data_IF_305193843930
#
_entry.id   IF_305193843930
#
_cell.length_a   1.000
_cell.length_b   1.000
_cell.length_c   1.000
_cell.angle_alpha   90.00
_cell.angle_beta   90.00
_cell.angle_gamma   90.00
#
_symmetry.space_group_name_H-M   'P 1'
#
loop_
_entity.id
_entity.type
_entity.pdbx_description
1 polymer ?
#
# COMPACT_ATOMS: atom_id res chain seq x y z
N UNK A 1 -9.39 10.18 -15.87
CA UNK A 1 -9.96 10.64 -16.49
C UNK A 1 -11.57 10.84 -17.09
N UNK A 2 -11.92 9.80 -17.90
CA UNK A 2 -12.86 9.80 -17.93
C UNK A 2 -14.21 9.77 -16.95
N UNK A 3 -14.46 9.50 -15.98
CA UNK A 3 -15.31 9.67 -14.89
C UNK A 3 -15.39 10.85 -14.35
N UNK A 4 -13.79 11.98 -14.50
CA UNK A 4 -14.28 13.03 -14.32
C UNK A 4 -14.31 14.05 -14.81
N UNK A 5 -14.18 14.19 -16.49
CA UNK A 5 -14.36 15.03 -17.76
C UNK A 5 -13.78 16.31 -17.26
N UNK A 6 -12.73 16.47 -16.99
CA UNK A 6 -11.88 17.26 -17.41
C UNK A 6 -12.32 18.32 -15.93
N UNK A 7 -12.75 17.82 -15.01
CA UNK A 7 -13.19 18.55 -13.79
C UNK A 7 -11.95 17.96 -12.80
N UNK A 8 -10.51 17.84 -13.19
CA UNK A 8 -9.30 17.77 -12.37
C UNK A 8 -8.58 18.63 -11.96
N UNK A 9 -7.87 19.25 -11.23
CA UNK A 9 -6.36 19.56 -10.44
C UNK A 9 -5.47 19.83 -12.01
N UNK A 10 -5.18 20.80 -12.85
CA UNK A 10 -4.21 20.69 -13.54
C UNK A 10 -2.46 20.90 -12.64
N UNK A 11 -2.91 20.65 -11.84
CA UNK A 11 -1.52 20.51 -10.69
C UNK A 11 -0.96 18.65 -10.96
N UNK A 12 0.15 18.65 -11.90
CA UNK A 12 0.55 17.20 -12.26
C UNK A 12 0.68 17.19 -13.44
N UNK A 13 0.36 18.55 -14.47
CA UNK A 13 0.13 18.46 -15.63
C UNK A 13 -0.67 17.35 -16.17
N UNK A 14 -0.65 17.53 -17.49
CA UNK A 14 -1.88 16.24 -18.87
C UNK A 14 -2.00 15.09 -18.42
N UNK A 15 -0.67 14.80 -17.71
CA UNK A 15 -0.64 12.81 -17.97
C UNK A 15 -0.83 12.70 -16.30
N UNK A 16 -0.97 13.32 -15.41
CA UNK A 16 -1.82 12.57 -14.07
C UNK A 16 -2.24 14.06 -13.41
N UNK A 17 -3.02 14.40 -13.67
CA UNK A 17 -4.64 15.74 -13.36
C UNK A 17 -5.55 15.13 -12.05
N UNK A 18 -5.37 15.74 -11.05
CA UNK A 18 -5.95 15.31 -10.13
C UNK A 18 -5.06 14.65 -9.21
N UNK A 19 -4.11 13.80 -9.06
CA UNK A 19 -3.32 12.94 -8.68
C UNK A 19 -2.39 13.51 -7.68
N UNK A 20 -2.80 13.46 -6.26
CA UNK A 20 -1.94 13.78 -5.12
C UNK A 20 -1.01 12.18 -4.38
N UNK A 21 -1.42 11.28 -4.63
CA UNK A 21 -0.96 10.07 -4.44
C UNK A 21 -0.71 9.14 -5.26
N UNK A 22 -0.20 8.04 -4.77
CA UNK A 22 -0.29 6.30 -5.87
C UNK A 22 -0.47 5.71 -4.74
N UNK A 23 -0.90 4.31 -5.49
CA UNK A 23 -0.99 3.19 -5.31
C UNK A 23 -0.16 2.58 -6.10
N UNK A 24 0.57 1.47 -5.95
CA UNK A 24 1.03 0.47 -7.12
C UNK A 24 0.35 -0.36 -7.65
N UNK A 25 0.83 -0.74 -9.43
CA UNK A 25 0.27 -1.56 -9.87
C UNK A 25 -0.17 -3.27 -9.56
N UNK A 26 -1.56 -3.46 -9.84
CA UNK A 26 -2.07 -4.60 -9.44
C UNK A 26 -2.28 -4.41 -7.67
N UNK A 27 -2.19 -3.35 -7.15
CA UNK A 27 -3.09 -3.06 -5.72
C UNK A 27 -4.33 -2.47 -6.11
N UNK A 28 -5.59 -2.83 -5.45
CA UNK A 28 -6.89 -2.51 -5.44
C UNK A 28 -6.78 -1.46 -4.25
N UNK A 29 -8.43 -0.79 -3.91
CA UNK A 29 -8.78 -0.29 -3.01
C UNK A 29 -8.62 1.72 -3.31
N UNK A 30 -8.68 2.15 -2.33
CA UNK A 30 -8.97 3.51 -2.71
C UNK A 30 -7.95 4.56 -2.83
N UNK A 31 -8.14 5.44 -3.75
CA UNK A 31 -7.32 6.40 -4.22
C UNK A 31 -8.42 7.67 -4.34
N UNK A 32 -7.71 8.82 -3.42
CA UNK A 32 -8.32 10.32 -3.39
C UNK A 32 -7.59 10.73 -4.70
N UNK A 33 -8.17 11.63 -5.59
CA UNK A 33 -8.22 12.71 -6.83
C UNK A 33 -8.77 13.94 -6.57
N UNK A 34 -8.31 15.10 -6.82
CA UNK A 34 -8.18 16.19 -6.67
C UNK A 34 -8.84 17.02 -7.62
N UNK A 35 -10.43 17.41 -7.62
CA UNK A 35 -10.98 18.59 -8.65
C UNK A 35 -10.02 19.30 -8.56
N UNK A 36 -9.94 19.98 -8.07
CA UNK A 36 -9.41 21.19 -8.76
C UNK A 36 -7.83 21.64 -7.60
N UNK A 37 -7.95 22.80 -8.15
CA UNK A 37 -6.28 22.97 -7.70
C UNK A 37 -6.42 23.16 -5.92
N UNK A 38 -6.29 24.30 -5.37
CA UNK A 38 -7.10 24.37 -4.26
C UNK A 38 -6.86 22.78 -3.27
N UNK A 39 -8.12 22.10 -3.50
CA UNK A 39 -8.01 20.68 -2.73
C UNK A 39 -6.88 20.01 -3.36
N UNK A 40 -6.59 19.82 -4.55
CA UNK A 40 -5.41 19.42 -4.61
C UNK A 40 -3.51 20.21 -3.81
N UNK A 41 -3.68 21.19 -3.46
CA UNK A 41 -2.90 21.53 -2.65
C UNK A 41 -2.63 20.93 -1.15
N UNK A 42 -4.10 21.49 -0.74
CA UNK A 42 -4.50 20.94 0.71
C UNK A 42 -4.15 19.71 1.04
N UNK A 43 -4.06 18.77 0.03
CA UNK A 43 -4.39 17.20 -0.46
C UNK A 43 -2.92 16.99 -0.07
N UNK A 44 -1.73 17.49 -0.73
CA UNK A 44 -0.25 17.27 -1.26
C UNK A 44 -0.05 17.76 0.25
N UNK A 45 -0.49 18.97 0.82
CA UNK A 45 -0.02 19.37 2.48
C UNK A 45 0.01 17.95 3.40
N UNK A 46 -1.17 17.75 3.41
CA UNK A 46 -1.48 16.80 4.74
C UNK A 46 -0.91 15.17 3.75
N UNK A 47 -0.26 14.81 2.90
CA UNK A 47 0.14 13.90 2.52
C UNK A 47 1.93 14.09 3.05
N UNK A 48 2.40 14.81 2.36
CA UNK A 48 3.74 15.98 2.85
C UNK A 48 3.66 16.22 4.27
N UNK A 49 3.36 16.38 5.45
CA UNK A 49 2.92 16.04 6.80
C UNK A 49 2.74 14.88 7.58
N UNK A 50 2.34 14.00 6.59
CA UNK A 50 1.87 12.19 7.06
C UNK A 50 0.48 12.33 7.78
N UNK A 51 0.02 12.96 7.52
CA UNK A 51 -1.46 13.21 8.52
C UNK A 51 -2.86 12.66 7.48
N UNK A 52 -2.60 12.08 6.74
CA UNK A 52 -3.35 11.15 6.21
C UNK A 52 -3.61 9.87 6.21
N UNK A 53 -4.36 9.44 6.93
CA UNK A 53 -4.76 7.86 7.55
C UNK A 53 -4.81 6.95 6.13
N UNK A 54 -4.06 5.52 6.31
CA UNK A 54 -3.67 4.61 5.15
C UNK A 54 -3.52 3.59 5.82
N UNK A 55 -4.60 2.78 5.50
CA UNK A 55 -4.54 1.09 6.10
C UNK A 55 -4.78 0.26 4.67
N UNK A 56 -3.49 -0.52 5.10
CA UNK A 56 -3.46 -1.40 3.51
C UNK A 56 -4.42 -2.83 4.11
N UNK A 57 -5.01 -3.48 3.78
CA UNK A 57 -4.60 -4.95 4.23
C UNK A 57 -4.00 -5.88 2.94
N UNK A 58 -3.13 -6.59 3.70
CA UNK A 58 -2.48 -7.79 2.64
C UNK A 58 -2.12 -9.01 3.42
N UNK A 59 -2.21 -10.11 2.33
CA UNK A 59 -1.43 -11.69 2.89
C UNK A 59 -0.38 -11.60 2.53
N UNK A 60 0.63 -11.93 3.83
CA UNK A 60 1.70 -12.34 3.86
C UNK A 60 2.22 -13.74 3.50
N UNK A 61 3.49 -14.30 2.84
CA UNK A 61 3.82 -15.42 2.94
C UNK A 61 4.54 -15.76 4.36
N UNK A 62 4.18 -16.74 5.26
CA UNK A 62 4.89 -17.33 6.48
C UNK A 62 3.84 -17.25 7.63
N UNK A 63 4.27 -17.45 8.87
CA UNK A 63 3.33 -17.20 10.15
C UNK A 63 4.55 -15.91 11.16
N UNK A 64 3.98 -14.69 10.79
CA UNK A 64 4.35 -14.09 12.00
C UNK A 64 4.37 -13.74 13.25
N UNK A 65 5.08 -14.07 14.06
CA UNK A 65 5.23 -14.48 15.52
C UNK A 65 4.44 -13.65 16.19
N UNK A 66 4.53 -12.49 16.23
CA UNK A 66 4.21 -11.55 16.95
C UNK A 66 2.76 -11.08 16.48
N UNK A 67 2.06 -10.57 17.20
CA UNK A 67 0.50 -10.04 17.26
C UNK A 67 1.02 -8.37 16.44
N UNK A 68 1.59 -7.66 16.57
CA UNK A 68 1.92 -6.42 16.26
C UNK A 68 3.24 -5.88 16.08
N UNK A 69 3.51 -5.10 15.27
CA UNK A 69 5.12 -4.87 15.01
C UNK A 69 5.22 -3.73 13.80
N UNK A 70 6.50 -3.20 13.45
CA UNK A 70 6.54 -2.60 12.52
C UNK A 70 7.90 -2.73 12.03
N UNK A 71 7.97 -2.14 10.19
CA UNK A 71 9.26 -1.87 9.71
C UNK A 71 9.87 -0.58 9.61
N UNK A 72 10.61 -0.39 9.86
CA UNK A 72 11.52 1.18 10.10
C UNK A 72 12.84 0.71 9.05
N UNK A 73 12.59 1.28 7.73
CA UNK A 73 13.66 1.21 7.28
C UNK A 73 14.12 2.46 5.89
N UNK A 74 14.89 2.59 5.42
CA UNK A 74 15.33 3.64 4.42
C UNK A 74 15.39 2.62 2.55
N UNK A 75 14.82 3.36 1.77
CA UNK A 75 14.12 2.43 0.49
C UNK A 75 14.60 4.02 -0.74
N UNK A 76 15.08 2.77 -1.60
CA UNK A 76 15.19 3.55 -2.55
C UNK A 76 15.45 2.72 -4.08
N UNK A 77 15.74 3.13 -5.18
CA UNK A 77 15.97 2.24 -6.08
C UNK A 77 17.14 1.10 -6.08
N UNK A 78 16.82 -0.39 -6.08
CA UNK A 78 17.65 -1.23 -6.58
C UNK A 78 18.98 -0.85 -6.89
N UNK A 79 20.18 -0.98 -6.55
CA UNK A 79 21.49 -0.51 -7.61
C UNK A 79 21.71 -1.53 -8.38
N UNK A 80 21.11 -2.87 -8.73
CA UNK A 80 21.10 -3.75 -9.64
C UNK A 80 19.93 -4.14 -10.43
N UNK A 81 18.63 -3.79 -10.02
CA UNK A 81 17.87 -3.70 -10.87
C UNK A 81 17.01 -2.22 -10.72
N UNK A 82 16.97 -1.13 -11.36
CA UNK A 82 16.60 -0.37 -11.08
C UNK A 82 14.85 0.22 -11.43
N UNK A 83 14.10 -1.07 -11.49
CA UNK A 83 12.68 -1.05 -11.81
C UNK A 83 12.04 -1.69 -10.23
N UNK A 84 13.19 -2.24 -9.60
CA UNK A 84 12.51 -2.56 -7.77
C UNK A 84 12.78 -1.76 -7.07
N UNK A 85 12.81 -1.70 -6.07
CA UNK A 85 12.66 -0.92 -4.73
C UNK A 85 13.36 -1.99 -3.82
N UNK A 86 14.58 -1.57 -2.82
CA UNK A 86 15.52 -2.28 -1.96
C UNK A 86 15.49 -1.37 -0.63
N UNK A 87 16.00 -2.12 1.02
CA UNK A 87 15.88 -1.49 1.38
C UNK A 87 17.78 -1.07 0.97
N UNK A 88 18.08 0.38 1.80
CA UNK A 88 19.10 0.64 1.47
C UNK A 88 19.85 1.56 2.81
N UNK A 89 21.27 1.71 2.88
CA UNK A 89 21.57 2.41 4.09
C UNK A 89 20.88 3.63 4.32
N UNK A 90 20.81 4.17 5.34
CA UNK A 90 20.62 5.28 5.82
C UNK A 90 21.27 6.25 5.20
N UNK A 91 22.60 6.34 4.70
CA UNK A 91 23.46 7.42 3.94
C UNK A 91 23.12 7.49 2.87
N UNK A 92 22.59 6.29 1.91
CA UNK A 92 22.82 6.24 0.93
C UNK A 92 22.22 6.75 -0.40
N UNK A 93 22.64 7.31 -1.38
CA UNK A 93 22.11 8.56 -2.31
C UNK A 93 20.65 8.20 -2.88
N UNK A 94 19.76 8.90 -2.85
CA UNK A 94 18.42 8.41 -3.09
C UNK A 94 17.36 7.99 -2.05
N UNK A 95 18.02 7.09 -0.96
CA UNK A 95 17.35 6.41 -0.01
C UNK A 95 16.25 7.55 0.92
N UNK A 96 15.39 7.18 0.86
CA UNK A 96 14.13 7.94 1.60
C UNK A 96 13.66 7.13 2.90
N UNK A 97 13.39 7.67 3.77
CA UNK A 97 12.82 7.01 5.54
C UNK A 97 11.55 6.59 4.61
N UNK A 98 11.24 5.63 5.90
CA UNK A 98 10.05 4.96 5.33
C UNK A 98 9.57 3.86 6.73
N UNK A 99 8.16 3.99 7.03
CA UNK A 99 8.17 3.36 8.53
C UNK A 99 6.39 2.70 7.91
N UNK A 100 6.55 1.63 8.44
CA UNK A 100 5.31 0.63 8.27
C UNK A 100 4.77 0.00 9.47
N UNK A 101 4.05 0.61 10.41
CA UNK A 101 2.98 -0.27 11.27
C UNK A 101 2.77 -1.48 10.46
N UNK A 102 2.20 -2.79 11.15
CA UNK A 102 1.60 -4.16 10.94
C UNK A 102 0.68 -4.22 12.04
N UNK A 103 -0.12 -5.04 11.83
CA UNK A 103 -1.32 -5.91 13.24
C UNK A 103 -1.40 -6.72 12.58
N UNK A 104 -1.59 -8.25 12.59
CA UNK A 104 -2.04 -9.63 12.35
C UNK A 104 -3.70 -9.38 12.78
N UNK A 105 -4.32 -9.84 11.61
CA UNK A 105 -5.61 -10.09 11.35
C UNK A 105 -6.03 -11.61 11.92
N UNK A 106 -5.11 -12.47 10.79
CA UNK A 106 -5.38 -13.35 11.28
C UNK A 106 -4.21 -14.20 10.65
N UNK A 107 -4.27 -15.65 11.28
CA UNK A 107 -2.92 -16.56 10.83
C UNK A 107 -3.71 -18.02 10.22
N UNK A 108 -2.48 -18.26 8.77
CA UNK A 108 -2.98 -19.37 8.53
C UNK A 108 -1.93 -20.73 8.39
N UNK A 109 -1.19 -20.75 9.03
CA UNK A 109 -0.05 -21.40 9.38
C UNK A 109 1.10 -20.84 8.31
N UNK A 110 1.04 -21.24 7.05
CA UNK A 110 2.09 -20.98 6.06
C UNK A 110 1.40 -18.83 5.38
N UNK A 111 0.63 -18.58 6.11
CA UNK A 111 0.34 -17.17 5.86
C UNK A 111 -0.29 -16.77 6.27
N UNK A 112 0.14 -15.52 6.90
CA UNK A 112 -0.90 -14.19 7.63
C UNK A 112 -1.57 -13.06 7.12
N UNK A 113 -2.57 -12.72 7.56
CA UNK A 113 -3.50 -11.72 6.73
C UNK A 113 -2.99 -10.49 7.70
N UNK A 114 -3.18 -9.87 7.84
CA UNK A 114 -2.45 -8.17 8.02
C UNK A 114 -2.75 -7.47 7.56
N UNK A 115 -3.25 -6.11 8.62
CA UNK A 115 -3.55 -4.51 8.42
C UNK A 115 -2.21 -3.61 8.22
N UNK A 116 -1.60 -3.23 7.48
CA UNK A 116 -0.60 -2.39 7.75
C UNK A 116 -0.83 -0.75 7.81
N UNK A 117 -0.27 0.09 8.42
CA UNK A 117 -0.57 1.77 8.93
C UNK A 117 0.28 1.95 8.60
N UNK A 118 0.18 3.00 7.42
CA UNK A 118 1.77 3.68 6.85
C UNK A 118 1.69 5.62 7.47
N UNK A 119 3.12 5.18 7.77
CA UNK A 119 3.04 6.93 8.26
C UNK A 119 3.84 7.47 7.08
N UNK A 120 4.62 6.35 6.15
CA UNK A 120 5.16 7.02 4.66
C UNK A 120 4.76 6.47 4.02
N UNK A 121 4.71 7.02 2.42
CA UNK A 121 4.56 6.38 1.47
C UNK A 121 5.37 5.75 0.32
N UNK A 122 6.52 5.59 0.21
CA UNK A 122 7.52 5.29 -0.52
C UNK A 122 6.91 3.95 -1.76
N UNK A 123 6.94 4.45 -2.68
CA UNK A 123 7.04 3.15 -3.66
C UNK A 123 7.61 1.78 -3.44
N UNK A 124 6.53 1.08 -3.31
CA UNK A 124 6.55 -0.50 -3.09
C UNK A 124 6.47 -0.75 -1.61
N UNK A 125 6.39 0.44 -1.26
CA UNK A 125 7.12 0.55 0.05
C UNK A 125 6.44 -0.69 1.28
N UNK A 126 5.56 -1.18 0.83
CA UNK A 126 4.86 -2.45 1.92
C UNK A 126 5.28 -3.58 1.63
N UNK A 127 5.54 -3.80 0.28
CA UNK A 127 5.66 -5.06 -0.49
C UNK A 127 7.42 -5.18 0.18
N UNK A 128 8.31 -4.42 -0.26
CA UNK A 128 9.20 -4.09 0.35
C UNK A 128 9.91 -4.48 1.56
N UNK A 129 9.20 -3.58 2.81
CA UNK A 129 9.38 -3.73 4.06
C UNK A 129 8.95 -5.38 3.97
N UNK A 130 7.98 -6.04 3.86
CA UNK A 130 7.43 -7.12 4.30
C UNK A 130 8.04 -8.44 3.86
N UNK A 131 8.58 -8.16 2.22
CA UNK A 131 9.94 -9.32 1.87
C UNK A 131 11.07 -8.84 3.22
N UNK A 132 11.77 -7.65 3.81
CA UNK A 132 12.68 -7.37 3.85
C UNK A 132 12.44 -8.04 5.37
N UNK A 133 11.82 -8.24 5.87
CA UNK A 133 11.29 -9.70 7.30
C UNK A 133 11.65 -10.54 6.82
N UNK A 134 11.32 -11.41 5.44
CA UNK A 134 11.39 -12.92 5.43
C UNK A 134 9.72 -13.21 4.97
N UNK A 135 8.88 -12.38 4.73
CA UNK A 135 7.57 -12.12 4.96
C UNK A 135 6.79 -11.78 3.89
N UNK A 136 7.30 -11.91 2.47
CA UNK A 136 6.81 -11.66 1.19
C UNK A 136 5.66 -11.40 1.05
N UNK A 137 4.73 -10.66 0.43
CA UNK A 137 2.73 -10.71 0.07
C UNK A 137 3.27 -12.05 -1.08
N UNK A 138 1.67 -12.39 -0.37
CA UNK A 138 1.26 -13.78 -1.71
C UNK A 138 0.83 -12.90 -2.68
N UNK A 139 1.40 -13.28 -3.84
CA UNK A 139 0.98 -13.41 -5.34
C UNK A 139 1.99 -12.55 -5.91
N UNK A 140 2.83 -11.49 -4.80
CA UNK A 140 4.22 -10.52 -5.19
C UNK A 140 4.93 -11.30 -6.50
N UNK A 141 5.04 -11.02 -7.55
CA UNK A 141 5.66 -11.44 -8.73
C UNK A 141 7.06 -10.78 -8.38
N UNK A 142 7.30 -9.99 -7.91
CA UNK A 142 8.64 -8.69 -7.68
C UNK A 142 9.30 -9.23 -6.49
N UNK A 143 8.63 -9.02 -5.41
CA UNK A 143 9.45 -9.20 -4.49
C UNK A 143 9.27 -10.74 -3.59
N UNK A 144 8.40 -11.89 -3.73
CA UNK A 144 7.69 -12.94 -3.81
C UNK A 144 8.73 -14.22 -4.30
N UNK A 145 8.35 -15.24 -3.52
CA UNK A 145 8.97 -16.25 -4.13
C UNK A 145 8.69 -16.62 -5.99
N UNK A 146 9.36 -17.64 -6.66
CA UNK A 146 9.61 -17.43 -8.11
C UNK A 146 8.26 -18.36 -8.56
N UNK A 147 7.65 -18.91 -7.55
CA UNK A 147 6.51 -20.01 -7.79
C UNK A 147 5.40 -18.90 -7.05
N UNK A 148 4.93 -18.17 -6.82
CA UNK A 148 4.59 -17.04 -6.67
C UNK A 148 2.53 -17.09 -7.02
N UNK A 149 1.70 -17.07 -6.30
CA UNK A 149 0.40 -17.56 -6.42
C UNK A 149 -0.19 -17.00 -7.42
N UNK A 150 -0.17 -17.45 -8.84
CA UNK A 150 -0.55 -16.64 -9.98
C UNK A 150 -1.56 -15.80 -10.57
N UNK A 151 -2.73 -17.18 -9.55
CA UNK A 151 -4.05 -16.78 -10.09
C UNK A 151 -4.61 -15.73 -8.99
N UNK A 152 -3.76 -14.56 -8.26
CA UNK A 152 -3.84 -13.50 -7.37
C UNK A 152 -3.82 -12.23 -8.22
N UNK A 153 -3.07 -12.79 -9.48
CA UNK A 153 -3.08 -11.78 -10.87
C UNK A 153 -2.35 -10.35 -10.13
N UNK A 154 -1.27 -10.68 -9.37
CA UNK A 154 -0.29 -9.58 -8.31
C UNK A 154 -0.23 -9.68 -6.86
N UNK A 155 0.25 -8.76 -6.39
CA UNK A 155 0.52 -8.71 -5.22
C UNK A 155 -0.97 -8.67 -4.21
N UNK A 156 -0.54 -9.26 -3.07
CA UNK A 156 -2.68 -9.62 -2.68
C UNK A 156 -2.53 -8.57 -1.81
N UNK A 157 -2.75 -7.36 -1.86
CA UNK A 157 -2.66 -5.67 -1.36
C UNK A 157 -3.60 -5.10 -1.61
N UNK A 158 -4.48 -4.62 -0.51
CA UNK A 158 -5.27 -3.73 -0.85
C UNK A 158 -5.31 -2.23 0.26
N UNK A 159 -5.43 -1.02 -0.28
CA UNK A 159 -5.82 0.11 -0.21
C UNK A 159 -7.32 0.54 0.72
N UNK A 160 -7.96 -0.49 2.18
CA UNK A 160 -8.84 -0.72 2.67
C UNK A 160 -8.95 0.49 3.51
N UNK A 161 -8.25 1.32 4.03
CA UNK A 161 -9.02 2.44 4.52
C UNK A 161 -7.99 3.93 4.32
N UNK A 162 -9.17 4.36 3.71
CA UNK A 162 -8.30 6.03 3.87
C UNK A 162 -8.96 7.93 4.36
N UNK A 163 -8.39 8.66 5.04
CA UNK A 163 -8.97 9.27 6.17
C UNK A 163 -8.08 10.75 5.54
N UNK A 164 -8.65 11.93 5.30
CA UNK A 164 -8.19 12.86 5.61
C UNK A 164 -9.03 14.13 5.96
N UNK A 165 -9.01 15.08 6.32
CA UNK A 165 -9.11 16.66 6.44
C UNK A 165 -9.87 16.86 4.95
N UNK A 166 -11.38 16.90 4.75
CA UNK A 166 -11.71 17.85 3.75
C UNK A 166 -11.27 19.19 3.45
N UNK A 167 -10.68 19.38 2.29
CA UNK A 167 -9.75 20.61 1.94
C UNK A 167 -11.02 21.88 2.14
N UNK A 168 -12.41 22.21 1.94
CA UNK A 168 -13.14 22.99 2.15
C UNK A 168 -13.35 23.17 2.97
N UNK A 169 -14.28 22.14 3.80
CA UNK A 169 -14.92 21.68 4.83
C UNK A 169 -14.43 21.71 6.45
N UNK A 170 -13.10 21.49 6.40
CA UNK A 170 -12.14 21.41 7.22
C UNK A 170 -12.44 19.56 8.31
N UNK A 171 -13.46 19.29 7.62
CA UNK A 171 -13.95 18.20 8.00
C UNK A 171 -13.18 16.49 7.60
N UNK A 172 -13.16 16.09 9.23
CA UNK A 172 -12.93 14.52 8.83
C UNK A 172 -13.91 13.60 8.40
N UNK A 173 -12.90 13.10 7.00
CA UNK A 173 -13.71 11.98 6.07
C UNK A 173 -12.82 10.75 6.43
N UNK A 174 -13.23 9.40 6.17
CA UNK A 174 -12.77 8.03 6.38
C UNK A 174 -13.34 7.69 5.46
N UNK A 175 -12.90 6.59 4.69
CA UNK A 175 -13.28 5.84 4.03
C UNK A 175 -13.02 4.58 4.09
N UNK A 176 -13.86 3.47 3.64
CA UNK A 176 -13.80 2.10 3.84
C UNK A 176 -14.01 1.61 2.43
N UNK A 177 -12.96 0.56 2.01
CA UNK A 177 -13.45 -0.42 0.79
C UNK A 177 -13.60 -1.97 1.13
N UNK A 178 -14.57 -2.25 0.42
CA UNK A 178 -14.91 -4.16 0.88
C UNK A 178 -13.27 -4.73 0.02
N UNK A 179 -13.35 -5.90 0.35
CA UNK A 179 -11.83 -6.50 -0.02
C UNK A 179 -12.26 -7.40 -1.71
N UNK A 180 -11.83 -7.04 -2.56
CA UNK A 180 -12.56 -7.40 -3.83
C UNK A 180 -12.07 -9.17 -3.66
N UNK A 181 -12.98 -9.69 -4.57
CA UNK A 181 -13.26 -10.95 -4.66
C UNK A 181 -12.40 -11.94 -4.37
N UNK A 182 -11.16 -11.68 -5.80
CA UNK A 182 -10.01 -12.43 -5.64
C UNK A 182 -9.18 -12.78 -4.02
N UNK A 183 -9.14 -11.60 -3.08
CA UNK A 183 -8.75 -11.12 -2.35
C UNK A 183 -9.57 -12.33 -0.93
N UNK A 184 -10.54 -12.02 -0.91
CA UNK A 184 -11.34 -12.44 -0.07
C UNK A 184 -11.97 -14.09 -0.34
N UNK A 185 -12.05 -14.18 -1.60
CA UNK A 185 -11.94 -15.68 -2.39
C UNK A 185 -10.25 -16.03 -1.33
N UNK A 186 -9.41 -15.30 -1.78
CA UNK A 186 -8.10 -16.30 -1.09
C UNK A 186 -8.03 -16.80 0.16
N UNK A 187 -8.78 -15.40 1.13
CA UNK A 187 -8.89 -15.56 2.73
C UNK A 187 -9.57 -16.87 3.02
N UNK A 188 -10.86 -16.79 2.48
CA UNK A 188 -11.60 -17.99 2.47
C UNK A 188 -11.28 -19.76 2.38
N UNK A 189 -10.45 -19.36 1.34
CA UNK A 189 -9.64 -20.70 1.20
C UNK A 189 -9.01 -21.24 2.30
N UNK A 190 -8.09 -20.12 2.46
CA UNK A 190 -6.77 -20.50 3.77
C UNK A 190 -7.71 -20.81 5.24
N UNK A 191 -8.76 -19.74 5.33
CA UNK A 191 -9.80 -20.52 6.81
C UNK A 191 -10.18 -21.57 6.70
N UNK A 192 -10.06 -22.46 5.44
CA UNK A 192 -11.28 -23.86 5.26
C UNK A 192 -9.66 -24.79 5.29
N UNK A 193 -8.64 -24.18 4.80
CA UNK A 193 -7.65 -24.99 4.71
C UNK A 193 -6.81 -25.28 6.32
N UNK A 194 -6.77 -24.15 7.02
CA UNK A 194 -6.37 -24.06 8.53
C UNK A 194 -7.23 -24.42 9.45
N UNK A 195 -8.67 -25.10 9.01
CA UNK A 195 -9.55 -26.02 10.20
C UNK A 195 -9.64 -27.17 9.71
N UNK A 196 -9.30 -27.80 8.62
CA UNK A 196 -8.86 -29.32 8.14
C UNK A 196 -7.61 -29.68 8.86
#
# INVERSE_FOLDING_TARGET
LYHCAGQLSGIGGAIRPGIVHRIDKDTSGLLVVAKNDAAHQALSEQMSVHSIHRVYHAVAYGNLKDDEGFVEKWLGRDPRDRKKMAVLADNAVGAKYAYTGWQVLERYGNFTYIACKLKTGRTHQIRVHMASTGHPLAGDAVYGPKNCIKSLNGQCLHAKELGFVHPRTGEWMQFDSPLPPYFADFITRLRKEHRA
#
